data_IF_172330461893
#
_entry.id   IF_172330461893
#
_cell.length_a   1.000
_cell.length_b   1.000
_cell.length_c   1.000
_cell.angle_alpha   90.00
_cell.angle_beta   90.00
_cell.angle_gamma   90.00
#
_symmetry.space_group_name_H-M   'P 1'
#
loop_
_entity.id
_entity.type
_entity.pdbx_description
1 polymer ?
#
# COMPACT_ATOMS: atom_id res chain seq x y z
N UNK A 1 -14.96 -25.61 44.89
CA UNK A 1 -15.11 -26.65 43.75
C UNK A 1 -16.14 -25.83 42.64
N UNK A 2 -15.29 -24.90 41.86
CA UNK A 2 -16.16 -24.24 40.88
C UNK A 2 -15.35 -24.86 39.41
N UNK A 3 -16.73 -25.14 38.58
CA UNK A 3 -15.45 -26.05 37.68
C UNK A 3 -15.78 -24.92 36.47
N UNK A 4 -14.62 -24.50 35.48
CA UNK A 4 -14.74 -23.54 34.89
C UNK A 4 -14.39 -24.42 33.32
N UNK A 5 -15.72 -24.41 33.03
CA UNK A 5 -15.35 -25.16 31.39
C UNK A 5 -14.80 -23.83 30.60
N UNK A 6 -13.69 -24.47 29.91
CA UNK A 6 -12.76 -23.84 28.63
C UNK A 6 -13.79 -24.20 27.40
N UNK A 7 -14.25 -23.30 26.68
CA UNK A 7 -15.15 -23.39 25.33
C UNK A 7 -13.93 -23.57 24.40
N UNK A 8 -13.32 -24.76 23.66
CA UNK A 8 -12.65 -25.04 22.22
C UNK A 8 -13.02 -24.29 21.41
N UNK A 9 -12.43 -22.80 20.87
CA UNK A 9 -12.82 -22.16 19.65
C UNK A 9 -12.52 -23.10 18.67
N UNK A 10 -13.44 -23.02 17.12
CA UNK A 10 -13.26 -23.53 16.04
C UNK A 10 -11.94 -23.13 15.58
N UNK A 11 -11.35 -24.20 14.75
CA UNK A 11 -9.82 -24.34 13.81
C UNK A 11 -10.28 -23.62 12.95
N UNK A 12 -9.61 -22.56 12.33
CA UNK A 12 -9.95 -21.94 10.52
C UNK A 12 -9.35 -23.02 9.91
N UNK A 13 -10.76 -23.08 8.76
CA UNK A 13 -11.37 -23.99 7.72
C UNK A 13 -9.67 -24.37 6.43
N UNK A 14 -9.96 -25.58 6.23
CA UNK A 14 -9.17 -25.90 5.35
C UNK A 14 -9.29 -25.71 4.29
N UNK A 15 -8.23 -25.22 3.42
CA UNK A 15 -8.24 -24.57 2.16
C UNK A 15 -8.51 -26.24 1.33
N UNK A 16 -9.83 -26.39 0.56
CA UNK A 16 -9.85 -27.68 -0.20
C UNK A 16 -9.14 -26.49 -1.85
N UNK A 17 -8.58 -27.26 -2.14
CA UNK A 17 -7.82 -27.18 -3.42
C UNK A 17 -8.29 -28.46 -4.60
N UNK A 18 -9.52 -28.31 -4.69
CA UNK A 18 -10.57 -29.20 -6.24
C UNK A 18 -9.36 -29.06 -7.15
N UNK A 19 -8.34 -30.14 -7.54
CA UNK A 19 -8.02 -30.48 -8.28
C UNK A 19 -8.70 -31.79 -9.20
N UNK A 20 -9.64 -31.52 -10.48
CA UNK A 20 -9.75 -32.44 -11.50
C UNK A 20 -8.54 -32.69 -11.97
N UNK A 21 -8.03 -34.07 -11.69
CA UNK A 21 -7.20 -34.71 -12.21
C UNK A 21 -8.20 -35.52 -13.04
N UNK A 22 -7.97 -35.70 -14.46
CA UNK A 22 -8.40 -36.58 -15.10
C UNK A 22 -7.47 -37.46 -15.12
N UNK A 23 -8.12 -38.42 -14.99
CA UNK A 23 -7.78 -40.34 -15.38
C UNK A 23 -7.55 -40.91 -16.77
N UNK A 24 -6.83 -40.70 -17.13
CA UNK A 24 -6.05 -41.49 -18.30
C UNK A 24 -5.42 -42.45 -18.19
N UNK A 25 -5.69 -43.80 -18.35
CA UNK A 25 -4.90 -44.90 -18.19
C UNK A 25 -4.58 -45.84 -19.61
N UNK A 26 -3.37 -46.09 -19.67
CA UNK A 26 -2.99 -46.60 -20.75
C UNK A 26 -1.46 -47.12 -20.77
N UNK A 27 -1.98 -49.06 -20.14
CA UNK A 27 -1.02 -49.83 -20.97
C UNK A 27 0.40 -49.86 -20.38
N UNK A 28 0.95 -50.84 -20.05
CA UNK A 28 2.28 -51.70 -19.85
C UNK A 28 2.65 -52.18 -21.49
N UNK A 29 4.01 -51.86 -21.40
CA UNK A 29 5.05 -52.72 -22.48
C UNK A 29 6.15 -52.67 -22.09
N UNK A 30 7.09 -54.26 -21.89
CA UNK A 30 8.31 -54.65 -20.82
C UNK A 30 9.06 -54.40 -22.33
N UNK A 31 10.59 -54.59 -21.63
CA UNK A 31 11.58 -54.78 -21.93
C UNK A 31 12.58 -53.61 -22.50
N UNK A 32 13.68 -54.21 -22.95
CA UNK A 32 15.13 -54.24 -21.82
C UNK A 32 16.16 -53.19 -21.66
N UNK A 33 16.96 -53.75 -20.42
CA UNK A 33 17.70 -52.25 -19.89
C UNK A 33 18.79 -52.21 -20.37
N UNK A 34 19.32 -50.85 -20.42
CA UNK A 34 20.64 -50.52 -20.93
C UNK A 34 21.20 -50.05 -19.56
N UNK A 35 22.35 -50.75 -19.52
CA UNK A 35 23.40 -50.53 -18.29
C UNK A 35 23.80 -48.93 -18.12
N UNK A 36 23.60 -48.65 -17.06
CA UNK A 36 23.47 -47.15 -16.27
C UNK A 36 25.39 -47.26 -16.28
N UNK A 37 26.08 -46.73 -16.75
CA UNK A 37 27.50 -45.84 -16.82
C UNK A 37 27.67 -45.05 -15.32
N UNK A 38 27.81 -45.57 -14.07
CA UNK A 38 27.94 -44.71 -13.42
C UNK A 38 28.75 -43.10 -13.60
N UNK A 39 28.16 -42.40 -14.56
CA UNK A 39 29.33 -41.20 -14.73
C UNK A 39 29.60 -40.61 -13.17
N UNK A 40 30.36 -40.78 -12.39
CA UNK A 40 30.62 -40.20 -11.33
C UNK A 40 30.96 -38.95 -11.53
N UNK A 41 30.04 -38.11 -11.22
CA UNK A 41 29.96 -36.38 -11.03
C UNK A 41 30.95 -35.93 -10.04
N UNK A 42 31.87 -35.39 -10.21
CA UNK A 42 33.23 -34.97 -9.63
C UNK A 42 32.33 -33.58 -9.23
N UNK A 43 31.61 -33.14 -7.82
CA UNK A 43 31.02 -32.25 -6.91
C UNK A 43 32.27 -31.05 -7.59
N UNK A 44 31.37 -29.97 -8.16
CA UNK A 44 32.19 -28.56 -8.53
C UNK A 44 32.65 -28.32 -7.04
N UNK A 45 33.90 -28.14 -7.06
CA UNK A 45 34.38 -27.60 -5.53
C UNK A 45 33.74 -26.16 -5.13
N UNK A 46 33.32 -26.19 -4.11
CA UNK A 46 32.48 -24.60 -4.03
C UNK A 46 34.01 -23.49 -4.50
N UNK A 47 33.39 -22.43 -5.14
CA UNK A 47 34.36 -21.45 -5.64
C UNK A 47 34.81 -20.70 -4.24
N UNK A 48 36.16 -20.62 -4.32
CA UNK A 48 36.41 -19.59 -2.95
C UNK A 48 35.92 -18.48 -2.95
N UNK A 49 34.74 -17.84 -1.80
CA UNK A 49 34.62 -16.55 -1.55
C UNK A 49 35.49 -15.80 -1.46
N UNK A 50 35.41 -14.57 -2.33
CA UNK A 50 36.44 -13.35 -2.64
C UNK A 50 35.76 -12.44 -1.38
N UNK A 51 36.67 -11.81 -1.34
CA UNK A 51 36.68 -10.91 0.06
C UNK A 51 35.54 -9.81 -0.57
N UNK A 52 34.49 -9.18 -0.42
CA UNK A 52 33.50 -8.14 -0.60
C UNK A 52 33.31 -6.88 0.33
N UNK A 53 32.41 -5.86 -0.54
CA UNK A 53 32.60 -4.32 0.09
C UNK A 53 31.21 -4.07 0.69
N UNK A 54 30.46 -4.96 0.10
CA UNK A 54 28.45 -5.03 0.27
C UNK A 54 28.13 -6.41 -0.28
N UNK A 55 27.57 -6.87 0.40
CA UNK A 55 26.39 -7.90 0.94
C UNK A 55 25.37 -8.11 1.54
N UNK A 56 24.73 -8.99 1.87
CA UNK A 56 23.32 -9.17 2.43
C UNK A 56 23.82 -10.12 3.54
N UNK A 57 23.16 -10.10 4.64
CA UNK A 57 23.41 -10.94 6.24
C UNK A 57 21.82 -11.63 6.32
N UNK A 58 21.93 -13.12 5.99
CA UNK A 58 20.77 -13.18 6.50
C UNK A 58 20.74 -14.09 7.94
N UNK A 59 19.59 -13.90 8.96
CA UNK A 59 19.07 -14.40 10.01
C UNK A 59 17.94 -14.93 10.21
N UNK A 60 18.30 -16.71 10.70
CA UNK A 60 17.07 -16.91 10.88
C UNK A 60 16.05 -17.19 11.88
N UNK A 61 14.53 -17.04 11.62
CA UNK A 61 13.39 -16.41 12.08
C UNK A 61 13.80 -17.03 13.48
N UNK A 62 13.77 -16.64 14.89
CA UNK A 62 13.72 -17.23 15.91
C UNK A 62 12.34 -17.82 16.67
N UNK A 63 12.23 -18.60 16.74
CA UNK A 63 10.38 -19.49 17.54
C UNK A 63 9.68 -18.27 18.34
N UNK A 64 10.31 -17.88 18.91
CA UNK A 64 9.41 -16.49 19.34
C UNK A 64 9.47 -15.07 18.92
N UNK A 65 9.80 -15.09 17.77
CA UNK A 65 9.96 -14.07 16.59
C UNK A 65 8.76 -14.12 15.76
N UNK A 66 8.64 -15.69 15.35
CA UNK A 66 7.09 -15.89 14.76
C UNK A 66 5.99 -15.67 15.09
N UNK A 67 5.26 -15.29 13.82
CA UNK A 67 3.43 -14.52 13.92
C UNK A 67 2.51 -14.99 15.54
N UNK A 68 3.02 -16.58 15.29
CA UNK A 68 2.17 -17.64 15.98
C UNK A 68 2.49 -17.06 18.17
N UNK A 69 3.53 -16.67 18.12
CA UNK A 69 4.36 -16.45 19.19
C UNK A 69 3.79 -15.01 19.99
N UNK A 70 3.35 -15.21 21.07
CA UNK A 70 2.60 -13.83 21.96
C UNK A 70 3.95 -13.07 21.73
N UNK A 71 3.44 -11.80 21.90
CA UNK A 71 4.71 -10.73 21.83
C UNK A 71 5.68 -10.85 20.90
N UNK A 72 5.55 -11.41 19.46
CA UNK A 72 6.66 -11.41 18.83
C UNK A 72 6.76 -10.49 18.17
N UNK A 73 5.97 -9.34 18.06
CA UNK A 73 6.44 -8.07 17.80
C UNK A 73 7.50 -7.33 18.71
N UNK A 74 7.47 -7.14 19.70
CA UNK A 74 8.38 -6.78 21.05
C UNK A 74 9.90 -8.22 20.67
N UNK A 75 9.59 -9.22 20.36
CA UNK A 75 10.81 -10.25 20.35
C UNK A 75 11.29 -9.95 18.87
N UNK A 76 11.00 -9.42 17.68
CA UNK A 76 11.50 -8.98 16.40
C UNK A 76 12.47 -7.67 16.60
N UNK A 77 11.37 -7.09 17.34
CA UNK A 77 12.00 -5.80 17.24
C UNK A 77 13.64 -5.87 18.61
N UNK A 78 13.69 -6.12 19.42
CA UNK A 78 14.59 -6.61 20.43
C UNK A 78 15.65 -7.80 19.51
N UNK A 79 15.68 -8.84 18.48
CA UNK A 79 16.45 -9.14 17.53
C UNK A 79 16.86 -8.91 16.49
N UNK A 80 16.09 -7.65 15.91
CA UNK A 80 16.74 -6.53 15.36
C UNK A 80 17.67 -5.66 15.92
N UNK A 81 17.32 -5.28 17.05
CA UNK A 81 18.28 -4.44 17.72
C UNK A 81 19.62 -5.46 18.15
N UNK A 82 19.24 -6.60 18.12
CA UNK A 82 20.63 -7.28 19.02
C UNK A 82 21.95 -7.23 17.47
N UNK A 83 20.79 -8.18 16.44
CA UNK A 83 21.97 -8.20 15.31
C UNK A 83 22.28 -7.02 14.58
N UNK A 84 21.40 -5.99 14.70
CA UNK A 84 22.09 -4.78 14.27
C UNK A 84 23.38 -4.51 14.83
N UNK A 85 23.31 -4.70 16.45
CA UNK A 85 24.34 -4.30 16.88
C UNK A 85 25.87 -5.00 16.64
N UNK A 86 25.26 -6.16 16.62
CA UNK A 86 26.45 -7.51 16.34
C UNK A 86 27.43 -7.06 15.23
N UNK A 87 26.67 -6.66 13.88
CA UNK A 87 27.09 -6.09 12.49
C UNK A 87 27.93 -5.10 12.30
N UNK A 88 27.08 -3.83 13.48
CA UNK A 88 27.69 -2.61 13.47
C UNK A 88 28.87 -2.70 14.52
N UNK A 89 29.05 -3.75 15.70
CA UNK A 89 30.22 -4.20 15.89
C UNK A 89 31.38 -4.53 14.98
N UNK A 90 31.26 -5.20 14.13
CA UNK A 90 31.94 -5.77 13.10
C UNK A 90 32.39 -4.08 11.80
N UNK A 91 31.97 -3.12 12.12
CA UNK A 91 32.31 -1.94 11.90
C UNK A 91 31.54 -1.92 10.75
N UNK A 92 30.52 -2.49 9.99
CA UNK A 92 29.80 -2.65 8.94
C UNK A 92 28.53 -1.52 8.81
N UNK A 93 28.33 -0.71 8.36
CA UNK A 93 27.33 -0.11 7.77
C UNK A 93 25.78 -1.13 7.06
N UNK A 94 24.82 -1.00 7.92
CA UNK A 94 23.44 -1.28 7.35
C UNK A 94 22.79 -0.24 6.43
N UNK A 95 22.34 -1.19 5.40
CA UNK A 95 21.89 -0.30 4.36
C UNK A 95 20.04 -0.58 3.92
N UNK A 96 19.54 -1.41 4.73
CA UNK A 96 18.39 -1.83 4.25
C UNK A 96 18.37 -3.02 5.05
N UNK A 97 16.91 -3.10 5.93
CA UNK A 97 16.36 -4.00 6.96
C UNK A 97 15.29 -4.84 5.86
N UNK A 98 15.34 -6.32 5.93
CA UNK A 98 14.03 -6.72 5.08
C UNK A 98 13.53 -8.28 6.35
N UNK A 99 12.63 -7.91 6.82
CA UNK A 99 11.46 -9.02 7.51
C UNK A 99 11.38 -10.00 6.30
N UNK A 100 11.42 -11.58 5.97
CA UNK A 100 10.61 -12.48 5.47
C UNK A 100 10.07 -13.12 6.54
N UNK A 101 9.45 -13.92 5.84
CA UNK A 101 8.39 -15.58 6.35
C UNK A 101 9.43 -16.18 7.65
N UNK A 102 10.75 -16.10 6.77
CA UNK A 102 11.41 -17.40 7.32
C UNK A 102 12.90 -16.35 7.78
N UNK A 103 13.27 -15.43 8.27
CA UNK A 103 13.95 -14.78 8.54
C UNK A 103 14.36 -13.19 8.83
N UNK A 104 15.26 -12.39 9.14
CA UNK A 104 15.34 -11.43 9.30
C UNK A 104 16.90 -11.31 7.59
N UNK A 105 16.70 -10.39 7.10
CA UNK A 105 17.93 -10.02 6.15
C UNK A 105 18.17 -8.62 6.22
N UNK A 106 19.61 -8.40 6.37
CA UNK A 106 20.40 -7.16 6.33
C UNK A 106 21.16 -6.92 5.10
N UNK A 107 21.04 -5.98 4.67
CA UNK A 107 21.98 -5.52 3.45
C UNK A 107 22.74 -4.70 3.87
N UNK A 108 24.34 -5.02 3.68
CA UNK A 108 25.18 -3.86 4.15
C UNK A 108 26.45 -3.88 3.87
N UNK A 109 27.18 -2.81 4.04
CA UNK A 109 28.19 -2.45 3.33
C UNK A 109 29.72 -1.90 4.24
N UNK A 110 30.85 -2.11 3.70
CA UNK A 110 31.88 -2.18 4.19
C UNK A 110 32.89 -1.34 3.92
N UNK A 111 33.72 -0.06 4.27
CA UNK A 111 34.58 0.44 3.72
C UNK A 111 36.42 -0.33 3.59
N UNK A 112 36.20 -1.91 4.32
CA UNK A 112 36.95 -2.55 3.98
C UNK A 112 36.70 -3.70 3.60
N UNK A 113 37.00 -4.35 2.34
CA UNK A 113 37.04 -5.85 1.97
C UNK A 113 36.52 -6.92 3.12
N UNK A 114 35.02 -7.61 3.55
CA UNK A 114 35.23 -8.32 3.95
C UNK A 114 34.90 -9.92 3.75
N UNK A 115 35.09 -11.09 4.31
CA UNK A 115 34.60 -12.29 3.82
C UNK A 115 33.36 -12.27 4.16
N UNK A 116 32.19 -13.47 2.83
CA UNK A 116 30.93 -12.65 3.31
C UNK A 116 30.41 -13.95 4.09
N UNK A 117 31.28 -14.79 4.65
CA UNK A 117 30.70 -15.84 5.63
C UNK A 117 30.58 -15.83 6.89
N UNK A 118 32.62 -15.25 7.14
CA UNK A 118 32.46 -14.29 8.46
C UNK A 118 32.32 -12.88 8.71
N UNK A 119 32.01 -11.89 7.56
CA UNK A 119 32.34 -11.01 7.84
C UNK A 119 33.45 -9.80 8.55
N UNK A 120 34.48 -10.48 8.28
CA UNK A 120 36.17 -10.25 8.64
C UNK A 120 36.81 -9.74 7.35
N UNK A 121 37.37 -8.92 7.83
CA UNK A 121 38.71 -8.62 6.96
C UNK A 121 39.78 -9.70 7.07
N UNK A 122 39.94 -10.19 5.56
CA UNK A 122 41.30 -11.36 5.21
C UNK A 122 42.24 -11.25 6.59
N UNK A 123 42.39 -11.69 7.21
CA UNK A 123 43.39 -11.94 8.05
C UNK A 123 44.98 -11.96 7.06
N UNK A 124 44.97 -13.22 6.07
CA UNK A 124 46.31 -13.08 5.57
C UNK A 124 46.58 -12.22 4.51
N UNK A 125 46.16 -10.83 4.52
CA UNK A 125 46.79 -9.96 3.48
C UNK A 125 47.77 -8.74 4.75
N UNK A 126 47.21 -9.06 6.07
CA UNK A 126 48.38 -8.49 6.82
C UNK A 126 49.57 -8.63 7.53
N UNK A 127 50.11 -9.84 7.08
CA UNK A 127 51.43 -10.75 7.05
C UNK A 127 51.95 -10.27 5.97
N UNK A 128 51.75 -9.81 4.57
CA UNK A 128 52.42 -9.17 3.49
C UNK A 128 52.68 -7.78 3.73
N UNK A 129 54.03 -7.83 4.46
CA UNK A 129 54.70 -6.46 5.27
C UNK A 129 54.78 -5.90 3.42
N UNK A 130 54.19 -5.14 2.88
CA UNK A 130 54.68 -3.86 2.12
C UNK A 130 55.40 -3.17 2.88
N UNK A 131 56.48 -3.55 3.31
CA UNK A 131 57.95 -2.51 3.62
C UNK A 131 57.59 -1.18 2.55
N UNK A 132 57.22 -0.34 3.30
CA UNK A 132 57.33 1.10 2.50
C UNK A 132 58.56 1.67 2.51
N UNK A 133 59.54 0.74 1.83
CA UNK A 133 61.57 1.73 1.91
C UNK A 133 61.06 1.83 0.82
N UNK A 134 60.56 3.48 0.38
CA UNK A 134 60.94 4.04 -0.78
C UNK A 134 60.66 5.68 -0.37
N UNK A 135 61.21 6.26 0.21
CA UNK A 135 61.59 7.21 -0.29
C UNK A 135 61.89 8.07 1.45
N UNK A 136 63.39 8.08 1.47
CA UNK A 136 64.40 9.25 1.57
C UNK A 136 64.27 10.54 0.65
N UNK A 137 64.61 11.35 1.35
CA UNK A 137 64.94 12.65 0.53
C UNK A 137 64.10 13.36 0.10
N UNK A 138 63.49 15.13 1.81
CA UNK A 138 64.27 15.89 1.71
C UNK A 138 63.56 16.82 2.34
N UNK A 139 64.46 17.31 3.55
CA UNK A 139 64.57 18.60 4.41
C UNK A 139 63.67 20.12 4.39
N UNK A 140 63.39 20.42 5.21
CA UNK A 140 62.70 21.59 6.04
C UNK A 140 62.11 21.71 7.23
N UNK A 141 62.71 21.81 8.34
CA UNK A 141 62.62 22.78 8.93
C UNK A 141 61.21 23.46 9.64
N UNK A 142 61.27 23.58 11.24
CA UNK A 142 60.41 24.38 12.08
C UNK A 142 60.26 23.89 13.15
N UNK A 143 61.13 24.18 14.34
CA UNK A 143 60.84 24.80 15.61
C UNK A 143 60.17 24.09 16.49
N UNK A 144 60.67 23.36 17.24
CA UNK A 144 60.44 23.12 18.85
C UNK A 144 59.60 24.24 19.99
N UNK A 145 58.79 23.68 20.76
CA UNK A 145 58.30 24.40 21.57
C UNK A 145 58.02 23.55 22.87
N UNK A 146 59.02 22.69 23.81
CA UNK A 146 58.79 22.43 24.75
C UNK A 146 58.34 22.99 25.86
N UNK A 147 57.42 22.15 26.77
CA UNK A 147 57.55 22.68 28.40
C UNK A 147 56.27 21.49 29.21
N UNK A 148 57.37 20.64 30.14
CA UNK A 148 56.51 20.55 31.47
C UNK A 148 55.90 19.47 31.27
N UNK A 149 56.64 18.57 31.93
CA UNK A 149 56.38 17.18 32.54
C UNK A 149 55.37 17.77 33.96
N UNK A 150 54.62 17.08 34.86
CA UNK A 150 54.28 16.92 35.95
C UNK A 150 53.85 15.46 36.22
N UNK A 151 53.81 14.91 37.71
CA UNK A 151 54.32 13.52 37.59
C UNK A 151 53.24 12.98 38.45
N UNK A 152 52.66 11.61 38.67
CA UNK A 152 52.51 10.85 39.79
C UNK A 152 51.13 11.39 41.15
N UNK A 153 50.04 11.07 40.71
CA UNK A 153 49.85 10.22 42.39
C UNK A 153 48.19 9.88 42.41
N UNK A 154 48.32 8.45 42.89
CA UNK A 154 47.17 7.80 42.96
C UNK A 154 46.97 8.13 44.36
N UNK A 155 45.68 8.11 45.48
CA UNK A 155 45.53 7.22 46.18
C UNK A 155 44.03 6.31 46.28
N UNK A 156 44.55 4.82 46.60
CA UNK A 156 43.05 4.20 46.95
C UNK A 156 42.26 4.95 48.08
N UNK A 157 41.04 4.57 47.81
CA UNK A 157 40.19 3.86 49.38
C UNK A 157 39.84 4.64 50.29
N UNK A 158 38.02 4.63 50.48
CA UNK A 158 37.48 4.27 51.79
C UNK A 158 36.12 4.60 51.96
N UNK A 159 35.50 3.88 51.91
CA UNK A 159 34.02 3.52 52.77
C UNK A 159 32.72 4.43 52.13
N UNK A 160 31.84 3.67 51.74
CA UNK A 160 30.36 3.33 52.59
C UNK A 160 29.63 4.46 52.57
N UNK A 161 28.37 3.79 53.03
CA UNK A 161 26.98 4.35 52.99
C UNK A 161 26.44 5.81 52.19
N UNK A 162 25.15 5.68 51.74
CA UNK A 162 23.65 5.83 52.28
C UNK A 162 22.64 6.18 51.23
N UNK A 163 21.67 4.85 51.71
CA UNK A 163 20.70 4.74 51.57
C UNK A 163 20.12 5.32 49.61
N UNK A 164 19.10 3.97 49.68
CA UNK A 164 17.92 3.64 48.95
C UNK A 164 16.62 4.34 49.25
N UNK A 165 16.17 5.42 48.19
CA UNK A 165 15.07 6.56 48.34
C UNK A 165 13.81 5.57 47.43
N UNK A 166 12.88 5.51 48.46
CA UNK A 166 11.68 5.22 47.89
C UNK A 166 10.59 6.11 47.98
N UNK A 167 10.90 6.86 46.78
CA UNK A 167 9.55 7.80 46.43
C UNK A 167 8.33 7.23 45.73
N UNK A 168 7.52 6.35 46.40
CA UNK A 168 6.23 7.36 46.81
C UNK A 168 5.28 8.05 45.91
N UNK A 169 4.61 7.50 45.33
CA UNK A 169 3.27 7.26 45.06
C UNK A 169 2.48 8.96 45.78
N UNK A 170 2.18 9.78 44.80
CA UNK A 170 0.92 10.86 44.70
C UNK A 170 -0.20 10.85 43.55
N UNK A 171 -0.82 10.11 44.21
CA UNK A 171 -2.37 9.90 43.66
C UNK A 171 -3.29 11.23 43.78
N UNK A 172 -2.93 11.57 42.57
CA UNK A 172 -4.23 13.65 42.50
C UNK A 172 -5.28 12.64 42.42
N UNK A 173 -5.61 12.41 43.89
CA UNK A 173 -7.54 12.38 43.67
C UNK A 173 -8.32 14.20 43.53
N UNK A 174 -9.16 14.19 42.59
CA UNK A 174 -9.99 15.16 42.77
C UNK A 174 -11.26 14.99 42.58
N UNK A 175 -11.72 14.72 44.17
CA UNK A 175 -13.35 14.96 44.86
C UNK A 175 -13.78 16.07 44.36
N UNK A 176 -15.21 15.70 43.83
CA UNK A 176 -16.32 16.87 43.66
C UNK A 176 -17.18 15.79 43.81
N UNK A 177 -17.27 16.18 45.59
CA UNK A 177 -18.58 15.77 46.24
C UNK A 177 -19.95 16.70 45.70
N UNK A 178 -21.15 15.53 45.70
CA UNK A 178 -22.67 15.98 46.37
C UNK A 178 -23.49 17.11 45.29
N UNK A 179 -24.34 16.50 45.10
CA UNK A 179 -25.73 17.16 45.43
C UNK A 179 -26.74 16.34 45.40
N UNK A 180 -27.54 16.22 46.16
CA UNK A 180 -28.74 15.12 46.27
C UNK A 180 -29.88 15.73 45.93
N UNK A 181 -30.27 14.76 45.63
CA UNK A 181 -31.90 14.05 46.04
C UNK A 181 -32.75 15.57 46.42
N UNK A 182 -34.27 15.30 46.17
CA UNK A 182 -35.29 14.35 46.49
C UNK A 182 -36.35 13.78 45.45
N UNK A 183 -37.21 12.92 45.20
CA UNK A 183 -38.39 12.22 44.74
C UNK A 183 -39.78 12.94 45.11
N UNK A 184 -40.20 12.76 43.90
CA UNK A 184 -41.92 12.25 43.79
C UNK A 184 -42.42 12.52 42.64
N UNK A 185 -43.61 12.23 42.00
CA UNK A 185 -44.50 11.92 41.01
C UNK A 185 -45.02 10.71 39.99
N UNK A 186 -45.33 9.97 40.13
CA UNK A 186 -46.57 9.40 39.76
C UNK A 186 -47.50 9.86 38.82
N UNK A 187 -47.46 9.54 37.05
CA UNK A 187 -48.30 9.47 36.13
C UNK A 187 -48.52 8.76 35.14
N UNK A 188 -49.40 7.61 35.16
CA UNK A 188 -49.11 6.88 33.73
C UNK A 188 -49.86 8.01 32.85
N UNK A 189 -49.59 7.64 31.53
CA UNK A 189 -50.68 7.55 30.37
C UNK A 189 -50.26 6.38 29.10
N UNK A 190 -51.05 5.37 29.38
CA UNK A 190 -52.03 5.14 28.16
C UNK A 190 -51.83 4.70 27.21
N UNK A 191 -51.90 3.64 26.76
CA UNK A 191 -51.97 3.04 25.62
C UNK A 191 -52.17 3.43 24.02
N UNK A 192 -50.89 3.22 23.33
CA UNK A 192 -51.97 3.30 21.81
C UNK A 192 -50.50 2.35 21.01
N UNK A 193 -51.81 1.11 21.01
CA UNK A 193 -51.33 -0.22 19.85
C UNK A 193 -50.96 0.18 18.88
N UNK A 194 -50.03 0.49 18.21
CA UNK A 194 -49.50 0.91 17.15
C UNK A 194 -50.04 -0.84 16.12
N UNK A 195 -50.55 -0.47 15.12
CA UNK A 195 -51.09 -2.19 14.33
C UNK A 195 -49.60 -2.67 13.26
N UNK A 196 -49.40 -4.01 13.47
CA UNK A 196 -48.62 -4.42 12.57
C UNK A 196 -48.34 -4.61 11.20
N UNK A 197 -47.07 -3.57 10.48
CA UNK A 197 -46.64 -3.34 9.25
C UNK A 197 -46.04 -4.80 8.60
N UNK A 198 -47.30 -4.97 7.68
CA UNK A 198 -47.21 -6.30 6.84
C UNK A 198 -45.97 -6.08 6.18
N UNK A 199 -45.53 -6.81 6.00
CA UNK A 199 -44.18 -6.85 4.94
C UNK A 199 -44.63 -6.97 3.50
N UNK A 200 -44.41 -6.62 2.58
CA UNK A 200 -44.57 -6.59 1.09
C UNK A 200 -43.68 -8.13 0.52
N UNK A 201 -44.35 -8.85 0.69
CA UNK A 201 -43.27 -10.80 -0.34
C UNK A 201 -43.75 -10.16 -1.38
N UNK A 202 -42.34 -9.62 -2.33
CA UNK A 202 -42.01 -9.58 -3.73
C UNK A 202 -41.68 -11.02 -4.05
N UNK A 203 -43.08 -11.68 -4.83
CA UNK A 203 -42.85 -13.12 -5.37
C UNK A 203 -42.01 -12.37 -6.76
N UNK A 204 -41.24 -12.92 -7.10
CA UNK A 204 -40.38 -12.82 -8.77
C UNK A 204 -41.24 -13.78 -9.66
N UNK A 205 -41.96 -13.72 -9.94
CA UNK A 205 -42.73 -14.74 -10.90
C UNK A 205 -42.19 -14.36 -12.36
N UNK A 206 -41.48 -14.68 -12.73
CA UNK A 206 -40.66 -14.41 -14.58
C UNK A 206 -41.41 -15.03 -15.44
N UNK A 207 -42.58 -14.71 -15.56
CA UNK A 207 -43.16 -15.22 -16.78
C UNK A 207 -42.87 -14.06 -17.88
N UNK A 208 -42.69 -14.66 -18.74
CA UNK A 208 -42.39 -13.75 -20.08
C UNK A 208 -43.30 -14.04 -21.38
N UNK A 209 -43.19 -12.41 -21.77
CA UNK A 209 -44.81 -12.60 -22.79
C UNK A 209 -43.84 -12.59 -23.87
N UNK A 210 -44.39 -13.14 -24.94
CA UNK A 210 -43.86 -12.96 -26.13
C UNK A 210 -44.96 -11.74 -26.66
N UNK A 211 -44.76 -10.94 -27.27
CA UNK A 211 -45.69 -10.22 -28.23
C UNK A 211 -44.74 -10.73 -29.81
N UNK A 212 -45.87 -10.70 -30.93
CA UNK A 212 -45.19 -10.82 -32.19
C UNK A 212 -45.55 -9.84 -33.23
N UNK A 213 -44.49 -10.12 -34.58
CA UNK A 213 -44.57 -8.79 -35.38
C UNK A 213 -45.42 -8.54 -36.10
N UNK A 214 -45.83 -7.65 -36.29
CA UNK A 214 -46.92 -7.15 -36.93
C UNK A 214 -46.32 -6.17 -38.23
N UNK A 215 -45.99 -6.33 -39.33
CA UNK A 215 -45.70 -5.79 -40.65
C UNK A 215 -46.54 -4.66 -41.35
N UNK A 216 -46.26 -3.21 -41.27
CA UNK A 216 -47.32 -2.70 -42.40
C UNK A 216 -46.40 -2.39 -43.12
N UNK A 217 -46.72 -2.35 -44.35
CA UNK A 217 -46.70 -1.27 -45.71
C UNK A 217 -46.25 0.06 -46.01
N UNK A 218 -45.42 0.33 -46.67
CA UNK A 218 -45.42 1.55 -47.30
C UNK A 218 -46.82 1.92 -48.62
N UNK A 219 -47.07 3.01 -48.79
CA UNK A 219 -47.34 3.93 -49.63
C UNK A 219 -47.67 5.29 -49.31
N UNK A 220 -46.94 6.35 -49.79
CA UNK A 220 -47.20 7.38 -51.25
C UNK A 220 -47.51 8.30 -50.90
N UNK A 221 -47.20 9.29 -51.91
CA UNK A 221 -48.24 10.58 -52.04
C UNK A 221 -48.23 11.80 -51.26
N UNK A 222 -48.10 13.17 -51.63
CA UNK A 222 -46.99 13.96 -52.45
C UNK A 222 -47.30 15.45 -52.20
N UNK A 223 -46.77 16.43 -52.86
CA UNK A 223 -47.34 17.71 -52.89
C UNK A 223 -46.67 18.82 -51.69
N UNK A 224 -45.76 19.09 -52.29
CA UNK A 224 -45.59 20.86 -52.31
C UNK A 224 -45.74 22.08 -51.06
N UNK A 225 -44.23 22.84 -51.57
CA UNK A 225 -44.58 24.47 -51.08
C UNK A 225 -43.64 24.54 -49.99
N UNK A 226 -42.56 25.83 -50.89
CA UNK A 226 -42.30 27.24 -51.32
C UNK A 226 -42.51 28.06 -49.91
N UNK A 227 -41.66 28.78 -49.81
CA UNK A 227 -40.47 29.37 -50.54
C UNK A 227 -40.36 30.63 -49.36
N UNK A 228 -38.62 30.97 -49.40
CA UNK A 228 -38.31 31.89 -49.56
C UNK A 228 -38.23 33.07 -47.67
N UNK A 229 -37.24 33.88 -47.20
CA UNK A 229 -36.70 35.25 -47.89
C UNK A 229 -35.33 35.75 -46.18
N UNK A 230 -34.16 35.82 -46.81
CA UNK A 230 -33.69 36.94 -47.42
C UNK A 230 -33.26 38.40 -46.72
N UNK A 231 -31.98 38.45 -46.53
CA UNK A 231 -31.34 39.81 -46.25
C UNK A 231 -31.49 40.80 -44.73
N UNK A 232 -30.47 40.90 -44.18
CA UNK A 232 -29.59 42.21 -44.10
C UNK A 232 -28.67 42.14 -43.48
N UNK A 233 -27.23 42.29 -43.62
CA UNK A 233 -26.54 43.21 -44.11
C UNK A 233 -26.64 44.60 -42.96
N UNK A 234 -24.81 44.89 -42.77
CA UNK A 234 -24.15 46.39 -42.69
C UNK A 234 -24.23 47.03 -41.23
N UNK A 235 -23.31 46.89 -40.62
CA UNK A 235 -22.22 47.96 -40.25
C UNK A 235 -23.32 48.86 -39.27
N UNK A 236 -22.21 48.97 -38.10
CA UNK A 236 -21.68 50.16 -37.62
C UNK A 236 -20.89 50.03 -36.04
N UNK A 237 -19.50 50.57 -36.07
CA UNK A 237 -18.93 51.10 -35.01
C UNK A 237 -19.35 52.14 -34.61
N UNK A 238 -19.67 52.54 -33.32
CA UNK A 238 -18.19 53.39 -32.53
C UNK A 238 -17.82 52.81 -31.03
N UNK A 239 -16.42 52.97 -30.54
CA UNK A 239 -15.26 53.94 -30.25
C UNK A 239 -15.71 53.41 -28.71
N UNK A 240 -14.27 53.65 -28.68
CA UNK A 240 -13.39 54.63 -26.99
C UNK A 240 -13.73 54.71 -26.01
N UNK A 241 -13.01 53.83 -25.16
CA UNK A 241 -13.40 53.85 -23.66
C UNK A 241 -12.14 52.71 -23.04
N UNK A 242 -11.68 54.01 -22.39
CA UNK A 242 -10.72 54.12 -21.41
C UNK A 242 -9.48 52.75 -20.69
N UNK A 243 -8.80 52.73 -21.12
CA UNK A 243 -7.33 51.91 -20.44
C UNK A 243 -7.63 52.12 -18.97
N UNK A 244 -7.44 50.94 -18.37
CA UNK A 244 -6.99 50.63 -16.76
C UNK A 244 -6.17 49.65 -16.79
N UNK A 245 -5.45 50.35 -16.64
CA UNK A 245 -3.92 49.34 -16.26
C UNK A 245 -3.84 48.34 -15.12
N UNK A 246 -3.24 46.78 -15.58
CA UNK A 246 -3.13 45.72 -14.49
C UNK A 246 -2.61 46.52 -14.03
N UNK A 247 -2.25 46.87 -12.22
CA UNK A 247 -1.18 46.45 -11.75
C UNK A 247 -0.26 45.50 -12.05
N UNK A 248 1.06 45.73 -12.50
CA UNK A 248 1.87 44.38 -12.11
C UNK A 248 2.29 43.91 -10.55
N UNK A 249 1.54 42.99 -9.99
CA UNK A 249 1.65 43.09 -8.81
C UNK A 249 3.01 41.87 -8.82
N UNK A 250 4.00 42.63 -8.44
CA UNK A 250 5.68 41.84 -8.34
C UNK A 250 5.45 40.26 -7.42
N UNK A 251 5.69 39.19 -8.74
CA UNK A 251 5.24 38.07 -8.16
C UNK A 251 6.30 37.58 -7.33
N UNK A 252 7.08 38.12 -6.09
CA UNK A 252 8.06 37.36 -5.49
C UNK A 252 7.96 36.07 -5.85
N UNK A 253 9.46 35.97 -6.29
CA UNK A 253 10.02 34.76 -6.80
C UNK A 253 10.28 33.77 -5.66
N UNK A 254 9.29 33.02 -5.03
CA UNK A 254 9.46 31.96 -4.22
C UNK A 254 10.49 30.75 -5.45
N UNK A 255 11.59 30.74 -4.66
CA UNK A 255 12.82 29.83 -5.34
C UNK A 255 12.55 28.72 -4.06
N UNK A 256 11.05 27.66 -4.81
CA UNK A 256 11.18 26.66 -4.17
C UNK A 256 11.63 25.36 -4.59
N UNK A 257 13.45 25.46 -4.01
CA UNK A 257 14.21 24.29 -4.59
C UNK A 257 14.92 23.52 -2.93
N UNK A 258 14.18 23.88 -2.14
CA UNK A 258 14.77 22.90 -0.89
C UNK A 258 13.82 22.01 -0.92
N UNK A 259 15.18 20.65 -1.62
CA UNK A 259 15.14 19.55 -1.89
C UNK A 259 14.97 19.11 -0.36
N UNK A 260 13.95 18.55 -0.01
CA UNK A 260 13.57 18.37 1.39
C UNK A 260 14.61 16.80 1.41
N UNK A 261 15.03 16.77 2.46
CA UNK A 261 16.27 15.34 2.41
C UNK A 261 15.43 13.83 2.45
N UNK A 262 15.47 13.39 1.75
CA UNK A 262 15.10 12.24 1.33
C UNK A 262 15.27 11.23 2.14
N UNK A 263 16.04 11.44 3.43
CA UNK A 263 16.49 11.11 5.11
C UNK A 263 15.88 10.37 5.62
N UNK A 264 14.31 11.47 5.91
CA UNK A 264 12.85 11.35 6.53
C UNK A 264 12.11 10.14 6.67
N UNK A 265 12.49 9.21 5.63
CA UNK A 265 11.57 8.12 5.26
C UNK A 265 12.14 6.98 6.05
N UNK A 266 13.10 6.69 6.17
CA UNK A 266 14.33 5.40 6.68
C UNK A 266 14.17 5.31 8.23
N UNK A 267 13.29 6.23 9.05
CA UNK A 267 12.75 5.89 10.49
C UNK A 267 11.47 5.13 10.10
N UNK A 268 11.65 3.35 10.61
CA UNK A 268 10.28 2.70 10.63
C UNK A 268 9.39 3.17 11.41
N UNK A 269 8.03 3.56 11.03
CA UNK A 269 6.82 3.99 11.95
C UNK A 269 6.99 2.78 12.99
N UNK A 270 7.12 3.35 14.18
CA UNK A 270 7.07 2.87 15.09
C UNK A 270 5.85 2.85 15.67
N UNK A 271 5.46 4.06 15.28
CA UNK A 271 3.97 4.01 15.77
C UNK A 271 2.65 3.10 15.13
N UNK A 272 2.74 2.00 14.86
CA UNK A 272 1.68 1.02 14.19
C UNK A 272 0.37 1.73 14.70
N UNK A 273 -0.10 2.83 15.05
CA UNK A 273 -1.37 3.36 15.60
C UNK A 273 -1.25 2.59 16.99
N UNK A 274 -2.22 2.79 17.68
CA UNK A 274 -2.71 2.57 19.19
C UNK A 274 -3.59 1.11 18.80
N UNK A 275 -3.81 -0.04 19.69
CA UNK A 275 -4.42 -1.21 19.61
C UNK A 275 -5.85 -0.63 18.83
N UNK A 276 -6.20 0.02 19.80
CA UNK A 276 -7.81 1.01 19.71
C UNK A 276 -7.86 1.55 18.09
N UNK A 277 -6.97 1.87 17.25
CA UNK A 277 -7.43 2.45 15.90
C UNK A 277 -7.02 1.21 14.93
N UNK A 278 -7.31 -0.18 15.28
CA UNK A 278 -7.68 -1.33 14.57
C UNK A 278 -9.18 -1.18 14.39
N UNK A 279 -9.69 -2.01 13.75
CA UNK A 279 -11.33 -2.43 13.35
C UNK A 279 -11.29 -3.35 14.31
N UNK A 280 -12.43 -3.79 14.85
CA UNK A 280 -12.98 -5.01 15.47
C UNK A 280 -13.38 -6.14 14.17
N UNK A 281 -13.14 -7.29 14.74
CA UNK A 281 -13.52 -8.02 13.53
C UNK A 281 -14.44 -8.08 12.46
N UNK A 282 -15.74 -7.52 13.56
CA UNK A 282 -16.90 -6.90 12.65
C UNK A 282 -17.19 -6.26 11.89
N UNK A 283 -16.47 -5.00 12.49
CA UNK A 283 -16.06 -3.63 11.74
C UNK A 283 -15.05 -4.00 10.47
N UNK A 284 -14.21 -4.74 10.45
CA UNK A 284 -13.30 -5.43 9.30
C UNK A 284 -13.96 -6.05 8.49
N UNK A 285 -14.65 -7.25 8.44
CA UNK A 285 -15.71 -7.37 7.89
C UNK A 285 -16.72 -7.14 7.05
N UNK A 286 -17.34 -5.99 7.79
CA UNK A 286 -18.25 -4.80 7.40
C UNK A 286 -17.83 -4.19 5.96
N UNK A 287 -16.53 -3.63 6.76
CA UNK A 287 -15.56 -2.89 5.82
C UNK A 287 -14.87 -3.24 4.27
N UNK A 288 -14.57 -4.50 4.94
CA UNK A 288 -14.38 -5.50 3.80
C UNK A 288 -15.62 -5.63 2.66
N UNK A 289 -16.74 -5.99 3.49
CA UNK A 289 -17.82 -6.28 2.13
C UNK A 289 -18.15 -5.19 1.40
N UNK A 290 -18.23 -3.71 2.10
CA UNK A 290 -18.23 -2.51 1.76
C UNK A 290 -17.56 -2.13 0.42
N UNK A 291 -15.93 -2.15 0.59
CA UNK A 291 -15.23 -2.17 -0.21
C UNK A 291 -15.74 -3.10 -1.48
N UNK A 292 -16.03 -4.40 -1.63
CA UNK A 292 -16.05 -5.16 -2.49
C UNK A 292 -17.18 -4.81 -3.65
N UNK A 293 -19.00 -3.88 -2.45
CA UNK A 293 -19.24 -3.51 -3.10
C UNK A 293 -19.07 -2.39 -3.81
N UNK A 294 -18.29 -1.44 -3.50
CA UNK A 294 -17.49 0.11 -4.15
C UNK A 294 -16.94 -0.40 -5.51
N UNK A 295 -16.12 -1.42 -5.44
CA UNK A 295 -15.53 -1.97 -6.51
C UNK A 295 -16.33 -2.54 -7.80
N UNK A 296 -17.35 -3.54 -7.27
CA UNK A 296 -18.23 -3.68 -8.19
C UNK A 296 -19.19 -2.74 -8.86
N UNK A 297 -19.56 -2.02 -8.03
CA UNK A 297 -20.59 -0.87 -8.70
C UNK A 297 -19.22 0.08 -9.37
N UNK A 298 -18.13 0.30 -9.22
CA UNK A 298 -17.31 1.34 -9.45
C UNK A 298 -17.20 0.64 -10.95
N UNK A 299 -16.39 -0.54 -11.14
CA UNK A 299 -16.48 -1.50 -12.42
C UNK A 299 -17.57 -1.35 -13.52
N UNK A 300 -18.97 -1.54 -12.46
CA UNK A 300 -20.47 -1.50 -13.86
C UNK A 300 -20.10 0.16 -14.17
N UNK A 301 -20.09 1.07 -13.24
CA UNK A 301 -20.44 2.51 -13.72
C UNK A 301 -19.07 2.90 -14.63
N UNK A 302 -17.69 2.33 -14.38
CA UNK A 302 -16.93 2.41 -15.40
C UNK A 302 -17.11 2.44 -16.81
N UNK A 303 -17.64 1.42 -17.16
CA UNK A 303 -18.18 1.06 -18.45
C UNK A 303 -19.55 1.58 -19.38
N UNK A 304 -20.39 2.25 -18.24
CA UNK A 304 -21.19 2.85 -18.59
C UNK A 304 -21.59 4.51 -18.56
N UNK A 305 -21.40 4.90 -17.28
CA UNK A 305 -21.20 6.47 -17.20
C UNK A 305 -20.05 6.85 -15.98
N UNK A 306 -19.43 6.68 -16.51
CA UNK A 306 -18.00 7.45 -16.06
C UNK A 306 -18.58 8.65 -15.14
N UNK A 307 -19.20 9.62 -15.97
CA UNK A 307 -19.19 10.88 -15.15
C UNK A 307 -19.70 10.61 -13.78
N UNK A 308 -20.92 9.92 -13.45
CA UNK A 308 -21.85 9.44 -12.53
C UNK A 308 -20.73 8.96 -11.37
N UNK A 309 -19.09 8.70 -11.51
CA UNK A 309 -18.36 7.94 -10.85
C UNK A 309 -17.29 9.42 -10.17
N UNK A 310 -18.03 10.50 -10.13
CA UNK A 310 -17.60 11.98 -9.42
C UNK A 310 -18.23 11.89 -7.84
N UNK A 311 -19.46 10.91 -7.61
CA UNK A 311 -19.65 10.86 -6.01
C UNK A 311 -19.10 9.58 -5.46
N UNK A 312 -18.09 8.48 -6.50
CA UNK A 312 -17.67 7.56 -5.70
C UNK A 312 -16.30 8.03 -5.18
N UNK A 313 -15.85 9.65 -5.44
CA UNK A 313 -14.68 9.83 -4.86
C UNK A 313 -15.02 10.88 -3.46
N UNK A 314 -14.24 11.77 -2.67
CA UNK A 314 -14.27 12.52 -1.88
C UNK A 314 -13.90 13.76 -2.63
N UNK A 315 -14.29 15.01 -1.85
CA UNK A 315 -14.14 16.71 -2.34
C UNK A 315 -12.58 17.11 -2.88
N UNK A 316 -12.11 15.80 -1.76
CA UNK A 316 -10.23 16.26 -1.75
C UNK A 316 -9.51 15.11 -2.39
N UNK A 317 -10.24 13.92 -2.96
CA UNK A 317 -9.38 13.32 -3.68
C UNK A 317 -8.37 13.11 -4.32
N UNK A 318 -7.70 12.13 -4.45
CA UNK A 318 -6.49 12.37 -5.29
C UNK A 318 -6.63 11.56 -6.66
N UNK A 319 -6.21 11.13 -7.88
CA UNK A 319 -5.88 10.34 -8.94
C UNK A 319 -4.41 10.68 -9.22
N UNK A 320 -4.10 9.77 -9.89
CA UNK A 320 -2.98 9.26 -10.72
C UNK A 320 -3.43 8.42 -12.13
N UNK A 321 -3.18 8.28 -13.21
CA UNK A 321 -3.06 7.44 -14.03
C UNK A 321 -1.64 7.54 -14.89
N UNK A 322 -0.90 6.06 -15.06
CA UNK A 322 -0.34 5.92 -15.75
C UNK A 322 -0.34 4.53 -16.66
N UNK A 323 0.38 5.02 -18.01
CA UNK A 323 0.49 4.02 -19.19
C UNK A 323 1.66 3.46 -19.06
N UNK A 324 2.27 2.14 -19.24
CA UNK A 324 3.59 1.77 -18.79
C UNK A 324 3.85 0.65 -19.75
N UNK A 325 4.90 0.81 -20.66
CA UNK A 325 5.42 0.01 -21.61
C UNK A 325 6.52 -0.59 -21.06
N UNK A 326 7.17 -2.07 -21.20
CA UNK A 326 7.57 -2.94 -20.48
C UNK A 326 8.97 -2.94 -20.83
N UNK A 327 9.18 -2.55 -22.44
CA UNK A 327 10.68 -2.44 -23.31
C UNK A 327 11.23 -1.30 -22.84
N UNK A 328 11.10 -0.48 -21.99
CA UNK A 328 11.99 0.85 -21.61
C UNK A 328 11.90 1.27 -20.50
N UNK A 329 13.30 0.99 -19.92
CA UNK A 329 13.27 0.85 -18.30
C UNK A 329 13.24 2.52 -18.06
N UNK A 330 13.77 3.48 -18.85
CA UNK A 330 14.05 5.03 -18.66
C UNK A 330 12.80 5.69 -18.94
N UNK A 331 12.00 5.35 -19.57
CA UNK A 331 11.26 6.42 -20.54
C UNK A 331 10.48 6.33 -19.13
N UNK A 332 10.22 7.88 -18.82
CA UNK A 332 8.69 8.43 -17.84
C UNK A 332 7.54 8.49 -18.59
N UNK A 333 6.79 6.81 -18.51
CA UNK A 333 5.68 6.71 -19.42
C UNK A 333 4.66 8.21 -18.93
N UNK A 334 3.79 8.10 -19.75
CA UNK A 334 3.19 10.03 -19.49
C UNK A 334 2.29 9.50 -18.18
N UNK A 335 2.04 10.46 -17.45
CA UNK A 335 1.73 10.46 -16.14
C UNK A 335 0.87 11.49 -16.08
N UNK A 336 -0.34 11.25 -15.78
CA UNK A 336 -1.62 12.33 -14.89
C UNK A 336 -2.05 12.16 -13.90
N UNK A 337 -1.76 12.97 -13.40
CA UNK A 337 -2.03 13.69 -11.71
C UNK A 337 -3.54 14.82 -11.65
N UNK A 338 -4.44 14.19 -10.80
CA UNK A 338 -5.52 15.53 -10.79
C UNK A 338 -5.67 14.82 -9.26
N UNK A 339 -6.31 16.45 -8.50
CA UNK A 339 -7.16 16.33 -7.50
C UNK A 339 -8.30 16.87 -7.29
N UNK A 340 -9.44 16.59 -6.65
CA UNK A 340 -10.82 16.70 -6.69
C UNK A 340 -12.00 16.11 -7.50
N UNK A 341 -12.76 15.59 -7.09
CA UNK A 341 -13.49 14.87 -7.61
C UNK A 341 -14.44 15.32 -8.94
N UNK A 342 -14.63 16.35 -9.52
CA UNK A 342 -14.74 17.32 -10.74
C UNK A 342 -13.92 16.46 -11.75
N UNK A 343 -12.43 16.88 -11.50
CA UNK A 343 -11.33 16.86 -12.22
C UNK A 343 -10.83 15.58 -12.43
N UNK A 344 -11.46 14.78 -11.46
CA UNK A 344 -11.01 13.15 -11.63
C UNK A 344 -12.27 12.61 -12.67
N UNK A 345 -13.36 13.14 -12.43
CA UNK A 345 -14.26 12.17 -13.78
C UNK A 345 -14.13 12.98 -14.82
N UNK A 346 -13.73 14.11 -15.13
CA UNK A 346 -13.63 14.36 -16.17
C UNK A 346 -12.36 13.67 -16.82
N UNK A 347 -11.09 13.32 -16.39
CA UNK A 347 -10.56 12.52 -16.80
C UNK A 347 -10.63 11.29 -17.04
N UNK A 348 -11.51 10.67 -15.91
CA UNK A 348 -11.68 9.25 -16.31
C UNK A 348 -12.96 9.20 -17.61
N UNK A 349 -13.56 10.48 -17.38
CA UNK A 349 -14.60 10.19 -18.88
C UNK A 349 -13.84 10.42 -20.23
N UNK A 350 -12.33 10.76 -20.33
CA UNK A 350 -11.50 10.54 -21.51
C UNK A 350 -10.55 9.54 -21.73
N UNK A 351 -10.80 8.66 -20.50
CA UNK A 351 -10.11 7.16 -21.09
C UNK A 351 -10.81 6.71 -21.80
N UNK A 352 -10.23 6.10 -22.89
CA UNK A 352 -11.29 5.24 -23.77
C UNK A 352 -11.04 3.57 -23.58
N UNK A 353 -10.68 3.64 -22.38
CA UNK A 353 -10.67 2.20 -22.18
C UNK A 353 -11.95 1.37 -21.26
N UNK A 354 -11.99 0.09 -21.62
CA UNK A 354 -13.58 -0.47 -20.99
C UNK A 354 -13.15 -2.09 -20.44
N UNK A 355 -13.90 -2.36 -19.05
CA UNK A 355 -13.37 -3.67 -18.14
C UNK A 355 -13.68 -4.73 -18.93
N UNK A 356 -14.64 -4.54 -19.74
CA UNK A 356 -16.06 -5.48 -20.27
C UNK A 356 -16.16 -6.89 -19.53
N UNK A 357 -17.12 -6.51 -18.18
CA UNK A 357 -17.67 -7.33 -17.76
C UNK A 357 -17.88 -8.89 -18.19
N UNK A 358 -18.16 -8.83 -19.50
CA UNK A 358 -19.54 -10.26 -20.24
C UNK A 358 -19.17 -11.35 -20.64
N UNK A 359 -18.05 -11.67 -19.96
CA UNK A 359 -18.47 -13.65 -19.83
C UNK A 359 -16.84 -13.81 -19.10
N UNK A 360 -15.44 -13.60 -19.80
CA UNK A 360 -14.05 -14.67 -19.49
C UNK A 360 -13.03 -13.39 -18.66
N UNK A 361 -12.92 -12.59 -18.73
CA UNK A 361 -12.26 -11.82 -17.85
C UNK A 361 -12.18 -11.66 -16.22
N UNK A 362 -11.53 -12.91 -15.75
CA UNK A 362 -11.27 -12.94 -14.20
C UNK A 362 -10.81 -11.71 -13.42
N UNK A 363 -12.08 -11.25 -13.02
CA UNK A 363 -11.18 -9.54 -12.08
C UNK A 363 -10.39 -10.08 -10.86
N UNK A 364 -9.16 -10.01 -10.18
CA UNK A 364 -9.04 -10.24 -9.14
C UNK A 364 -8.40 -8.86 -8.58
N UNK A 365 -8.95 -9.16 -6.76
CA UNK A 365 -9.02 -7.81 -5.84
C UNK A 365 -8.50 -8.50 -4.42
N UNK A 366 -7.97 -7.28 -3.96
CA UNK A 366 -7.74 -7.54 -2.60
C UNK A 366 -7.46 -6.58 -1.62
N UNK A 367 -8.17 -6.59 -0.66
CA UNK A 367 -8.26 -6.29 0.48
C UNK A 367 -7.91 -5.98 1.93
N UNK A 368 -7.03 -4.93 1.93
CA UNK A 368 -5.98 -4.83 3.24
C UNK A 368 -6.70 -3.44 3.82
N UNK A 369 -6.92 -4.10 5.61
CA UNK A 369 -7.25 -2.52 6.22
C UNK A 369 -6.21 -2.05 6.84
N UNK A 370 -6.36 -0.27 6.86
CA UNK A 370 -5.58 0.49 7.49
C UNK A 370 -5.59 1.62 8.52
N UNK A 371 -6.63 1.07 9.22
CA UNK A 371 -6.82 1.49 10.73
C UNK A 371 -7.91 2.39 10.28
N UNK A 372 -8.92 2.40 11.42
CA UNK A 372 -10.69 3.00 11.60
C UNK A 372 -10.55 3.83 10.62
N UNK A 373 -9.24 5.36 11.07
CA UNK A 373 -9.46 6.69 10.45
C UNK A 373 -8.52 6.25 9.08
N UNK A 374 -8.19 5.65 8.29
CA UNK A 374 -7.60 5.63 7.44
C UNK A 374 -8.10 5.01 6.40
N UNK A 375 -9.06 3.80 6.79
CA UNK A 375 -10.21 3.60 6.22
C UNK A 375 -9.44 1.77 5.19
N UNK A 376 -9.51 0.99 3.95
CA UNK A 376 -9.15 0.32 3.87
C UNK A 376 -8.58 0.76 2.31
N UNK A 377 -7.75 -0.13 1.92
CA UNK A 377 -7.26 0.12 0.66
C UNK A 377 -7.39 -1.73 -0.32
N UNK A 378 -7.78 -1.32 -1.62
CA UNK A 378 -8.18 -2.24 -2.31
C UNK A 378 -7.47 -1.94 -3.51
N UNK A 379 -7.15 -3.36 -3.81
CA UNK A 379 -6.09 -3.41 -5.14
C UNK A 379 -7.08 -4.47 -6.27
N UNK A 380 -6.96 -3.56 -7.11
CA UNK A 380 -8.05 -4.87 -8.68
C UNK A 380 -7.05 -4.70 -9.98
N UNK A 381 -6.60 -6.02 -9.90
CA UNK A 381 -5.73 -6.35 -11.09
C UNK A 381 -7.05 -6.64 -12.48
N UNK A 382 -7.08 -6.90 -13.29
CA UNK A 382 -7.58 -7.38 -14.38
C UNK A 382 -6.84 -7.03 -15.93
N UNK A 383 -7.89 -7.14 -16.79
CA UNK A 383 -7.51 -6.52 -18.40
C UNK A 383 -8.77 -5.55 -18.92
N UNK A 384 -8.23 -4.35 -19.50
CA UNK A 384 -8.84 -3.28 -20.37
C UNK A 384 -8.97 -4.17 -21.93
N UNK A 385 -10.54 -3.93 -22.44
CA UNK A 385 -10.26 -3.59 -24.03
C UNK A 385 -10.37 -2.31 -24.79
N UNK A 386 -9.21 -2.32 -25.70
CA UNK A 386 -9.40 -1.35 -26.06
C UNK A 386 -10.75 -0.70 -27.06
N UNK A 387 -11.17 -0.20 -26.82
CA UNK A 387 -12.69 0.31 -27.36
C UNK A 387 -12.05 1.02 -29.20
N UNK A 388 -12.86 0.47 -30.35
CA UNK A 388 -12.34 0.76 -31.55
C UNK A 388 -10.98 0.80 -32.47
N UNK A 389 -10.08 -0.38 -31.75
CA UNK A 389 -9.09 -1.25 -32.42
C UNK A 389 -9.99 -2.13 -33.37
N UNK A 390 -9.10 -2.11 -34.25
CA UNK A 390 -9.81 -2.97 -35.37
C UNK A 390 -9.15 -4.27 -34.98
N UNK A 391 -8.10 -5.00 -33.91
CA UNK A 391 -8.13 -6.16 -33.01
C UNK A 391 -7.97 -6.11 -31.61
N UNK A 392 -9.03 -6.31 -31.07
CA UNK A 392 -8.97 -6.08 -29.42
C UNK A 392 -8.04 -6.26 -29.08
N UNK A 393 -7.37 -5.13 -28.30
CA UNK A 393 -6.16 -5.32 -27.63
C UNK A 393 -6.60 -5.74 -25.89
N UNK A 394 -5.93 -6.26 -25.67
CA UNK A 394 -6.71 -7.15 -23.68
C UNK A 394 -5.36 -6.46 -23.28
N UNK A 395 -5.64 -5.39 -22.55
CA UNK A 395 -4.45 -4.72 -21.77
C UNK A 395 -4.21 -4.52 -20.10
N UNK A 396 -3.43 -5.36 -19.48
CA UNK A 396 -3.39 -5.54 -17.99
C UNK A 396 -3.41 -4.69 -17.33
N UNK A 397 -4.09 -4.34 -16.53
CA UNK A 397 -4.36 -2.95 -15.54
C UNK A 397 -4.71 -3.17 -14.35
N UNK A 398 -3.43 -2.51 -13.28
CA UNK A 398 -3.94 -2.73 -11.72
C UNK A 398 -4.20 -0.80 -11.08
N UNK A 399 -5.62 -1.11 -10.81
CA UNK A 399 -6.07 -0.22 -9.77
C UNK A 399 -5.83 -0.07 -8.29
N UNK A 400 -5.35 0.62 -7.92
CA UNK A 400 -5.06 0.93 -6.23
C UNK A 400 -5.85 1.74 -5.76
N UNK A 401 -6.95 1.67 -5.04
CA UNK A 401 -7.98 2.66 -4.38
C UNK A 401 -7.87 2.66 -2.46
N UNK A 402 -7.87 4.06 -2.07
CA UNK A 402 -7.70 4.42 -0.74
C UNK A 402 -8.92 4.58 -0.37
N UNK A 403 -9.92 3.94 0.55
CA UNK A 403 -11.63 4.12 0.69
C UNK A 403 -11.88 4.26 1.85
N UNK A 404 -12.07 5.46 1.87
CA UNK A 404 -12.66 5.64 3.36
C UNK A 404 -14.55 5.88 3.53
N UNK A 405 -15.08 5.40 4.75
CA UNK A 405 -16.35 5.57 5.34
C UNK A 405 -16.77 7.09 4.44
N UNK A 406 -18.09 7.08 4.01
CA UNK A 406 -18.34 8.54 3.89
C UNK A 406 -19.54 8.74 5.23
N UNK A 407 -19.09 9.73 5.54
CA UNK A 407 -19.96 10.45 6.57
C UNK A 407 -21.41 10.98 6.59
N UNK A 408 -21.70 10.92 5.29
CA UNK A 408 -22.98 12.26 5.18
C UNK A 408 -23.93 11.32 4.89
N UNK A 409 -23.91 10.00 4.64
CA UNK A 409 -25.52 9.55 4.24
C UNK A 409 -25.37 8.10 4.48
N UNK A 410 -26.33 7.95 5.34
CA UNK A 410 -27.50 6.93 5.71
C UNK A 410 -27.91 6.26 3.79
N UNK A 411 -28.43 6.77 2.91
CA UNK A 411 -28.57 7.09 2.00
C UNK A 411 -27.91 7.21 0.37
N UNK A 412 -26.72 7.53 0.88
CA UNK A 412 -25.51 7.53 -0.26
C UNK A 412 -25.60 6.70 -1.31
N UNK A 413 -25.36 6.40 -2.81
CA UNK A 413 -25.37 5.55 -3.64
C UNK A 413 -23.41 4.97 -3.23
N UNK A 414 -22.59 5.78 -2.36
CA UNK A 414 -21.82 4.99 -2.26
C UNK A 414 -21.45 5.69 -0.36
N UNK A 415 -21.34 4.19 -0.20
CA UNK A 415 -20.97 4.14 1.38
C UNK A 415 -19.26 4.25 1.82
N UNK A 416 -18.64 3.86 0.76
CA UNK A 416 -17.70 4.11 0.66
C UNK A 416 -17.48 5.31 -0.64
N UNK A 417 -16.03 6.04 -0.12
CA UNK A 417 -15.68 7.33 -1.16
C UNK A 417 -14.07 6.66 -0.99
N UNK A 418 -13.72 7.00 -2.11
CA UNK A 418 -11.89 7.03 -2.56
C UNK A 418 -11.64 8.54 -2.32
N UNK A 419 -10.32 8.31 -1.10
CA UNK A 419 -9.76 9.26 -0.95
C UNK A 419 -8.40 9.43 -1.71
N UNK A 420 -8.04 8.43 -2.26
CA UNK A 420 -6.96 8.28 -3.40
C UNK A 420 -7.20 7.37 -4.17
N UNK A 421 -6.68 7.20 -5.74
CA UNK A 421 -7.00 6.42 -6.98
C UNK A 421 -5.89 6.15 -7.71
N UNK A 422 -4.94 5.02 -7.73
CA UNK A 422 -4.13 4.98 -8.91
C UNK A 422 -4.16 4.34 -9.62
N UNK A 423 -4.50 3.94 -10.85
CA UNK A 423 -4.71 3.81 -12.51
C UNK A 423 -3.16 3.04 -13.38
N UNK A 424 -2.90 1.86 -13.05
CA UNK A 424 -1.85 1.70 -13.93
C UNK A 424 -2.22 0.30 -15.32
N UNK A 425 -2.02 1.03 -16.03
CA UNK A 425 -1.75 0.59 -17.41
C UNK A 425 -0.50 -0.13 -18.64
N UNK A 426 -1.19 -1.69 -18.57
CA UNK A 426 0.61 -2.18 -19.17
C UNK A 426 0.29 -2.28 -20.43
N UNK A 427 0.64 -1.17 -21.45
CA UNK A 427 1.23 -1.67 -22.70
C UNK A 427 2.39 -2.82 -23.24
N UNK A 428 1.36 -3.86 -23.70
CA UNK A 428 2.43 -5.16 -24.38
C UNK A 428 2.45 -5.01 -25.76
N UNK A 429 2.48 -3.67 -26.04
CA UNK A 429 3.63 -3.48 -27.38
C UNK A 429 4.08 -4.24 -28.23
#
# INVERSE_FOLDING_TARGET
MEELSRAIGPSPAKRQRLSLDTTSSSSLTAAPSPHSSVKLERSPSPSLSLPQTTGAKFYAMPKDCRRVAPNYIRNRSKFVAARKAELTALGLELTKQLWRSDGLVFDWKSNIPVMPDTLKPSTEMNGIGFTSEHTEISSASVRQTSVAEDELASPDGILAHLKSGTERIKNGSRDRRRSSSPRHGASKPAMTQLPPAELPVIRRDISRPSQPFTSSSSSAVEMLGSSSTGHNESALRPSSGSQSRPQKHDRARLTNDAALPVSLYDSPCEDYGLAEDWPDKREAEAMTSASLQYIERYVAAFDSKRASLADAYRMDAAFSYRRVTPLTPTTNGSATSVTGRANIARILSDIRLRVMTDSVTEIKYDVVHLGNDIGTMATVDGAFHEAGSMRPRSLPFRWVFILRRNPVSRDATWTLQATAHQMIVHDIS
#
